data_IF_725202871715
#
_entry.id   IF_725202871715
#
_cell.length_a   1.000
_cell.length_b   1.000
_cell.length_c   1.000
_cell.angle_alpha   90.00
_cell.angle_beta   90.00
_cell.angle_gamma   90.00
#
_symmetry.space_group_name_H-M   'P 1'
#
loop_
_entity.id
_entity.type
_entity.pdbx_description
1 polymer ?
#
# COMPACT_ATOMS: atom_id res chain seq x y z
N UNK A 1 9.76 2.19 -2.89
CA UNK A 1 8.68 1.42 -2.72
C UNK A 1 7.40 2.45 -2.29
N UNK A 2 6.26 1.99 -2.45
CA UNK A 2 5.21 3.28 -1.75
C UNK A 2 4.41 2.56 -0.79
N UNK A 3 4.28 2.57 0.56
CA UNK A 3 3.19 1.70 1.36
C UNK A 3 2.08 2.70 1.78
N UNK A 4 0.77 2.51 1.27
CA UNK A 4 -0.44 2.85 1.28
C UNK A 4 -1.45 1.71 2.14
N UNK A 5 -2.48 2.40 3.14
CA UNK A 5 -3.55 1.49 3.99
C UNK A 5 -5.02 2.31 4.00
N UNK A 6 -4.78 3.50 3.48
CA UNK A 6 -6.45 3.83 3.08
C UNK A 6 -6.63 4.69 2.04
N UNK A 7 -7.96 4.78 1.71
CA UNK A 7 -8.65 5.39 0.48
C UNK A 7 -8.40 6.44 0.24
N UNK A 8 -7.99 7.30 0.69
CA UNK A 8 -7.85 9.08 0.70
C UNK A 8 -6.06 8.81 0.37
N UNK A 9 -5.30 8.09 1.09
CA UNK A 9 -3.76 7.88 0.41
C UNK A 9 -3.96 7.80 -0.87
N UNK A 10 -4.63 6.51 -1.01
CA UNK A 10 -4.42 5.88 -2.84
C UNK A 10 -5.25 6.85 -3.43
N UNK A 11 -5.87 7.32 -3.33
CA UNK A 11 -6.88 8.70 -4.20
C UNK A 11 -5.39 9.66 -4.76
N UNK A 12 -4.86 10.38 -3.69
CA UNK A 12 -3.75 11.42 -3.47
C UNK A 12 -2.81 11.11 -3.98
N UNK A 13 -2.56 9.62 -4.29
CA UNK A 13 -1.37 9.18 -4.73
C UNK A 13 -1.52 8.52 -5.97
N UNK A 14 -2.28 8.56 -6.86
CA UNK A 14 -2.79 8.00 -7.79
C UNK A 14 -2.04 8.45 -9.06
N UNK A 15 -1.98 9.50 -9.13
CA UNK A 15 -0.93 10.19 -10.22
C UNK A 15 0.65 10.45 -9.96
N UNK A 16 1.33 10.74 -8.58
CA UNK A 16 2.77 10.06 -8.28
C UNK A 16 2.60 8.35 -8.28
N UNK A 17 1.36 7.51 -8.08
CA UNK A 17 1.83 5.72 -8.33
C UNK A 17 1.93 5.64 -10.05
N UNK A 18 1.33 6.24 -10.91
CA UNK A 18 1.67 6.38 -12.47
C UNK A 18 3.10 6.93 -12.57
N UNK A 19 3.56 7.79 -12.08
CA UNK A 19 4.83 8.14 -12.52
C UNK A 19 6.27 7.52 -12.06
N UNK A 20 5.60 7.15 -10.94
CA UNK A 20 6.85 6.11 -10.05
C UNK A 20 6.70 4.99 -11.43
N UNK A 21 5.81 4.29 -11.19
CA UNK A 21 5.88 2.74 -12.39
C UNK A 21 6.66 3.19 -13.92
N UNK A 22 6.73 4.19 -14.20
CA UNK A 22 7.17 4.51 -15.09
C UNK A 22 8.67 4.98 -15.20
N UNK A 23 9.07 5.84 -14.56
CA UNK A 23 10.31 6.05 -13.77
C UNK A 23 11.16 5.27 -13.26
N UNK A 24 10.85 4.21 -12.19
CA UNK A 24 11.18 3.41 -11.58
C UNK A 24 11.01 1.82 -11.72
N UNK A 25 11.95 1.10 -10.78
CA UNK A 25 11.13 -0.11 -10.19
C UNK A 25 10.59 0.25 -8.90
N UNK A 26 8.75 0.38 -9.08
CA UNK A 26 8.41 0.40 -8.56
C UNK A 26 7.49 -0.48 -7.40
N UNK A 27 7.68 -0.75 -6.39
CA UNK A 27 6.89 -1.65 -5.36
C UNK A 27 5.98 -1.21 -4.79
N UNK A 28 4.54 -1.11 -5.26
CA UNK A 28 3.29 -0.99 -4.95
C UNK A 28 2.96 -1.91 -3.33
N UNK A 29 2.68 -1.52 -2.28
CA UNK A 29 2.27 -2.25 -0.76
C UNK A 29 1.16 -1.49 -0.61
N UNK A 30 -0.23 -2.73 -0.30
CA UNK A 30 -1.25 -2.16 0.53
C UNK A 30 -0.91 -2.94 1.86
N UNK A 31 -0.82 -1.98 3.07
CA UNK A 31 -1.22 -2.53 4.50
C UNK A 31 -2.56 -3.50 4.89
N UNK A 32 -4.22 -3.01 4.21
CA UNK A 32 -4.96 -4.01 4.24
C UNK A 32 -5.34 -3.39 5.70
N UNK A 33 -5.39 -2.49 6.38
CA UNK A 33 -6.25 -1.93 7.35
C UNK A 33 -7.65 -1.85 7.76
N UNK A 34 -7.97 -1.27 6.22
CA UNK A 34 -9.54 -0.60 6.23
C UNK A 34 -9.54 -1.52 4.66
N UNK A 35 -9.76 -2.65 4.52
CA UNK A 35 -9.89 -3.26 3.21
C UNK A 35 -11.47 -4.03 3.18
N UNK A 36 -12.25 -3.43 1.98
CA UNK A 36 -13.60 -4.15 1.49
C UNK A 36 -12.58 -4.00 -0.25
N UNK A 37 -12.71 -5.64 -0.27
CA UNK A 37 -12.92 -5.98 -1.78
C UNK A 37 -13.20 -5.10 -2.86
N UNK A 38 -14.61 -4.67 -2.91
CA UNK A 38 -15.38 -4.29 -3.61
C UNK A 38 -14.81 -3.19 -4.23
N UNK A 39 -15.02 -2.40 -2.92
CA UNK A 39 -14.68 -1.39 -2.94
C UNK A 39 -13.27 -0.35 -3.67
N UNK A 40 -12.79 -0.94 -2.81
CA UNK A 40 -11.34 -0.55 -3.10
C UNK A 40 -10.63 -1.19 -4.86
N UNK A 41 -11.53 -2.29 -5.02
CA UNK A 41 -11.14 -2.42 -6.44
C UNK A 41 -11.92 -1.62 -7.54
N UNK A 42 -12.87 -0.62 -7.34
CA UNK A 42 -13.53 0.37 -7.84
C UNK A 42 -12.58 1.49 -7.92
N UNK A 43 -11.55 1.85 -6.84
CA UNK A 43 -10.93 2.92 -6.92
C UNK A 43 -9.38 2.68 -7.84
N UNK A 44 -9.30 1.08 -7.28
CA UNK A 44 -7.97 0.76 -8.53
C UNK A 44 -8.32 1.57 -10.48
N UNK A 45 -9.49 0.49 -10.34
CA UNK A 45 -10.39 1.03 -11.76
C UNK A 45 -10.46 2.04 -12.10
N UNK A 46 -11.17 2.71 -11.12
CA UNK A 46 -11.41 4.07 -12.00
C UNK A 46 -10.06 5.52 -11.97
N UNK A 47 -9.05 5.12 -11.13
CA UNK A 47 -8.18 5.71 -11.10
C UNK A 47 -6.31 5.26 -11.91
N UNK A 48 -7.23 4.19 -12.85
CA UNK A 48 -6.27 3.48 -13.41
C UNK A 48 -4.54 2.71 -12.96
N UNK A 49 -5.35 2.57 -11.27
CA UNK A 49 -3.89 2.38 -10.26
C UNK A 49 -3.95 0.94 -10.64
N UNK A 50 -2.78 0.11 -11.02
CA UNK A 50 -2.18 -0.81 -11.06
C UNK A 50 -2.67 -1.94 -9.69
N UNK A 51 -3.12 -2.94 -9.37
CA UNK A 51 -2.65 -3.73 -8.08
C UNK A 51 -1.44 -3.66 -7.40
N UNK A 52 -1.85 -4.00 -5.98
CA UNK A 52 -0.68 -3.83 -5.09
C UNK A 52 0.03 -4.93 -5.62
N UNK A 53 1.62 -5.05 -5.55
CA UNK A 53 2.24 -6.35 -5.29
C UNK A 53 2.56 -6.94 -4.27
N UNK A 54 1.91 -6.13 -3.30
CA UNK A 54 1.97 -6.74 -1.92
C UNK A 54 0.78 -6.33 -1.35
N UNK A 55 0.28 -7.37 -0.46
CA UNK A 55 -1.10 -6.89 0.66
C UNK A 55 -0.48 -7.79 1.29
N UNK A 56 -0.82 -6.60 2.94
CA UNK A 56 -0.08 -6.86 4.26
C UNK A 56 -1.39 -7.26 5.29
N UNK A 57 -2.44 -7.32 4.80
CA UNK A 57 -3.45 -7.53 5.78
C UNK A 57 -3.42 -7.39 7.26
N UNK A 58 -3.18 -6.27 7.64
CA UNK A 58 -3.26 -5.78 8.74
C UNK A 58 -4.10 -6.21 10.02
N UNK A 59 -5.31 -5.73 9.34
CA UNK A 59 -6.71 -5.33 9.87
C UNK A 59 -6.53 -6.47 11.11
N UNK A 60 -6.82 -5.88 12.57
CA UNK A 60 -7.06 -6.48 13.84
C UNK A 60 -8.13 -5.73 14.71
N UNK A 61 -8.12 -6.49 15.74
CA UNK A 61 -9.68 -6.31 16.69
C UNK A 61 -9.27 -4.84 17.24
N UNK A 62 -8.03 -4.64 17.47
CA UNK A 62 -7.70 -2.95 18.28
C UNK A 62 -6.63 -2.14 17.51
N UNK A 63 -6.96 -0.84 17.41
CA UNK A 63 -6.18 -0.13 16.89
C UNK A 63 -4.33 -0.03 17.23
N UNK A 64 -4.33 -0.36 18.20
CA UNK A 64 -2.28 -0.94 18.98
C UNK A 64 -2.31 -2.28 18.67
N UNK A 65 -3.09 -3.50 18.29
CA UNK A 65 -2.54 -4.69 17.55
C UNK A 65 -2.52 -4.36 16.29
N UNK A 66 -3.37 -3.63 15.28
CA UNK A 66 -2.91 -3.16 13.47
C UNK A 66 -1.92 -2.73 13.43
N UNK A 67 -1.28 -1.14 14.57
CA UNK A 67 -0.03 -0.87 14.04
C UNK A 67 1.16 -1.78 14.44
N UNK A 68 0.77 -2.82 15.44
CA UNK A 68 1.65 -3.84 15.94
C UNK A 68 2.29 -4.40 14.61
N UNK A 69 1.41 -4.75 13.60
CA UNK A 69 1.15 -6.02 13.02
C UNK A 69 1.45 -5.26 11.68
N UNK A 70 1.41 -3.60 11.44
CA UNK A 70 1.76 -3.21 9.94
C UNK A 70 3.26 -3.23 10.39
N UNK A 71 3.89 -2.51 11.65
CA UNK A 71 5.12 -2.65 11.93
C UNK A 71 5.74 -3.87 11.53
N UNK A 72 5.40 -4.96 12.27
CA UNK A 72 5.46 -6.24 11.88
C UNK A 72 5.62 -6.49 10.36
N UNK A 73 4.78 -6.53 9.72
CA UNK A 73 4.94 -6.75 8.47
C UNK A 73 5.14 -5.84 7.31
N UNK A 74 5.43 -4.90 7.93
CA UNK A 74 6.24 -3.42 6.94
C UNK A 74 7.95 -3.91 7.00
N UNK A 75 8.49 -4.23 8.29
CA UNK A 75 9.37 -4.96 8.07
C UNK A 75 9.96 -6.06 7.54
N UNK A 76 9.70 -7.02 7.61
CA UNK A 76 9.73 -8.25 6.68
C UNK A 76 9.66 -8.19 4.95
N UNK A 77 8.71 -7.41 4.84
CA UNK A 77 8.63 -6.84 3.30
C UNK A 77 9.89 -5.66 2.47
N UNK A 78 10.13 -5.02 3.95
CA UNK A 78 11.42 -3.90 3.45
C UNK A 78 12.78 -4.76 3.50
N UNK A 79 12.85 -5.64 4.08
CA UNK A 79 14.07 -6.99 4.27
C UNK A 79 13.95 -7.66 3.01
N UNK A 80 12.65 -7.88 2.39
CA UNK A 80 12.40 -8.68 1.36
C UNK A 80 12.94 -7.93 0.10
N UNK A 81 12.16 -6.77 -0.02
CA UNK A 81 12.52 -5.90 -1.33
C UNK A 81 13.22 -5.01 -1.15
N UNK A 82 14.11 -4.74 0.20
CA UNK A 82 15.33 -3.80 -0.23
C UNK A 82 15.01 -2.42 -0.56
N UNK A 83 14.01 -1.78 -0.86
CA UNK A 83 13.71 -0.68 -1.79
C UNK A 83 14.95 0.47 -1.27
N UNK A 84 15.60 1.41 -2.52
CA UNK A 84 16.41 2.47 -1.79
C UNK A 84 16.07 3.53 -1.59
N UNK A 85 14.72 3.83 -1.43
CA UNK A 85 13.44 4.75 -0.76
C UNK A 85 12.16 4.14 -0.62
N UNK A 86 11.36 4.80 0.07
CA UNK A 86 10.36 4.41 1.06
C UNK A 86 9.35 5.99 0.76
N UNK A 87 8.10 6.07 0.16
CA UNK A 87 7.11 6.98 0.21
C UNK A 87 6.13 6.69 0.84
N UNK A 88 5.52 7.00 1.88
CA UNK A 88 4.38 7.02 3.05
C UNK A 88 3.94 8.43 3.03
N UNK A 89 1.86 8.68 3.19
CA UNK A 89 1.27 9.24 2.30
C UNK A 89 0.61 9.12 3.86
#
# INVERSE_FOLDING_TARGET
>A
MTIVGTRPELIKLSRVIAELDRCFTHVLVHTGQNYDDELNRVFFEELEIRQPDHYLGVAASTAASTVARIIEKSDAILAQERPDALLIY
#
